data_IF_033417356907
#
_entry.id   IF_033417356907
#
_cell.length_a   1.000
_cell.length_b   1.000
_cell.length_c   1.000
_cell.angle_alpha   90.00
_cell.angle_beta   90.00
_cell.angle_gamma   90.00
#
_symmetry.space_group_name_H-M   'P 1'
#
loop_
_entity.id
_entity.type
_entity.pdbx_description
1 polymer ?
#
# COMPACT_ATOMS: atom_id res chain seq x y z
N UNK A 1 2.79 -11.28 14.12
CA UNK A 1 3.80 -9.68 14.62
C UNK A 1 3.82 -8.95 13.23
N UNK A 2 3.55 -8.07 12.75
CA UNK A 2 4.03 -7.39 11.06
C UNK A 2 5.17 -6.33 11.95
N UNK A 3 5.96 -6.46 10.27
CA UNK A 3 6.75 -6.10 10.54
C UNK A 3 6.41 -4.25 10.91
N UNK A 4 7.31 -3.40 11.70
CA UNK A 4 7.42 -2.04 11.62
C UNK A 4 7.85 -1.47 10.65
N UNK A 5 7.04 -0.41 9.97
CA UNK A 5 7.14 0.03 8.93
C UNK A 5 7.62 1.34 8.99
N UNK A 6 8.61 1.70 8.89
CA UNK A 6 9.64 2.73 10.04
C UNK A 6 9.99 3.83 8.76
N UNK A 7 10.11 3.20 7.43
CA UNK A 7 10.44 4.31 6.52
C UNK A 7 9.77 4.17 5.00
N UNK A 8 9.64 4.87 4.31
CA UNK A 8 8.84 5.13 2.89
C UNK A 8 9.72 3.62 2.09
N UNK A 9 10.97 3.47 2.36
CA UNK A 9 11.43 2.32 1.66
C UNK A 9 11.20 1.07 2.49
N UNK A 10 10.45 0.74 2.88
CA UNK A 10 10.06 -0.23 3.85
C UNK A 10 9.18 -0.57 3.08
N UNK A 11 8.13 0.74 2.87
CA UNK A 11 6.79 0.42 2.22
C UNK A 11 6.82 0.06 0.57
N UNK A 12 8.05 0.51 -0.15
CA UNK A 12 8.36 0.14 -1.30
C UNK A 12 8.86 -1.42 -1.08
N UNK A 13 9.62 -1.75 -0.63
CA UNK A 13 10.41 -3.27 0.11
C UNK A 13 8.80 -4.22 -0.31
N UNK A 14 8.17 -4.05 0.64
CA UNK A 14 6.98 -4.36 1.09
C UNK A 14 5.50 -4.95 0.09
N UNK A 15 5.75 -3.66 -0.74
CA UNK A 15 4.42 -3.81 -1.91
C UNK A 15 5.62 -4.33 -3.02
N UNK A 16 6.64 -4.10 -3.36
CA UNK A 16 7.26 -4.93 -4.35
C UNK A 16 7.67 -6.70 -4.22
N UNK A 17 7.53 -6.94 -2.90
CA UNK A 17 7.15 -8.43 -2.13
C UNK A 17 5.94 -9.00 -2.53
N UNK A 18 4.73 -8.42 -2.83
CA UNK A 18 3.35 -8.29 -3.21
C UNK A 18 3.56 -8.52 -4.72
N UNK A 19 4.46 -7.79 -5.62
CA UNK A 19 4.93 -8.00 -7.02
C UNK A 19 3.76 -6.64 -7.40
N UNK A 20 4.21 -5.55 -6.99
CA UNK A 20 3.72 -4.11 -6.70
C UNK A 20 4.63 -3.52 -6.64
N UNK A 21 4.84 -2.68 -7.64
CA UNK A 21 6.05 -1.46 -7.88
C UNK A 21 5.74 -0.47 -8.02
N UNK A 22 6.22 0.77 -7.04
CA UNK A 22 5.33 1.89 -6.68
C UNK A 22 6.60 2.84 -6.79
N UNK A 23 6.56 4.13 -7.07
CA UNK A 23 7.26 5.37 -7.16
C UNK A 23 7.20 5.72 -5.61
N UNK A 24 7.67 6.31 -5.51
CA UNK A 24 8.43 7.10 -4.21
C UNK A 24 7.24 7.89 -3.55
N UNK A 25 6.61 8.74 -4.30
CA UNK A 25 5.29 9.35 -4.20
C UNK A 25 4.34 8.66 -3.47
N UNK A 26 3.93 7.49 -4.19
CA UNK A 26 2.62 6.65 -3.90
C UNK A 26 3.43 5.92 -2.09
N UNK A 27 4.22 5.59 -2.20
CA UNK A 27 5.14 4.92 -0.94
C UNK A 27 4.82 5.76 0.16
N UNK A 28 5.54 7.03 0.17
CA UNK A 28 5.44 8.28 0.71
C UNK A 28 3.41 8.36 1.78
N UNK A 29 2.89 8.51 0.41
CA UNK A 29 1.24 8.62 0.88
C UNK A 29 0.73 7.33 1.65
N UNK A 30 1.56 6.02 0.89
CA UNK A 30 0.85 5.15 2.02
C UNK A 30 1.23 4.73 3.59
N UNK A 31 2.84 5.15 3.00
CA UNK A 31 3.62 5.08 4.94
C UNK A 31 2.58 6.23 5.65
N UNK A 32 2.10 7.69 5.37
CA UNK A 32 1.81 8.54 6.25
C UNK A 32 0.46 7.68 6.50
N UNK A 33 -0.24 7.30 5.76
CA UNK A 33 -1.96 6.43 5.57
C UNK A 33 -1.44 5.17 7.42
N UNK A 34 -0.68 4.57 6.61
CA UNK A 34 -0.41 3.71 8.02
C UNK A 34 -0.02 4.63 8.89
N UNK A 35 1.41 5.31 9.24
CA UNK A 35 1.56 5.64 10.37
C UNK A 35 0.63 6.84 10.94
N UNK A 36 -0.53 7.20 10.39
CA UNK A 36 -1.26 8.29 10.82
C UNK A 36 -2.68 6.98 11.41
N UNK A 37 -2.61 6.57 10.75
CA UNK A 37 -3.88 5.74 11.02
C UNK A 37 -5.05 6.00 10.45
N UNK A 38 -4.99 6.84 9.11
CA UNK A 38 -5.78 7.60 8.06
C UNK A 38 -6.60 6.84 6.80
N UNK A 39 -7.84 6.88 6.56
CA UNK A 39 -8.18 6.18 5.41
C UNK A 39 -7.36 6.73 4.14
N UNK A 40 -7.16 6.22 2.95
CA UNK A 40 -6.65 6.27 1.58
C UNK A 40 -7.33 6.23 0.92
N UNK A 41 -7.76 7.02 0.31
CA UNK A 41 -8.33 7.41 -1.29
C UNK A 41 -7.78 7.40 -2.52
N UNK A 42 -7.59 6.06 -3.78
CA UNK A 42 -7.01 6.14 -4.57
C UNK A 42 -7.73 6.96 -6.13
N UNK A 43 -7.58 7.85 -6.67
CA UNK A 43 -8.17 8.64 -7.93
C UNK A 43 -7.56 7.94 -8.87
N UNK A 44 -7.54 8.39 -10.00
CA UNK A 44 -7.08 7.67 -11.79
C UNK A 44 -7.99 7.26 -12.86
N UNK A 45 -7.34 7.33 -13.87
CA UNK A 45 -8.07 5.95 -14.76
C UNK A 45 -8.03 5.05 -14.53
N UNK A 46 -8.90 3.98 -15.42
CA UNK A 46 -9.05 2.52 -15.68
C UNK A 46 -8.17 1.91 -15.67
N UNK A 47 -7.73 1.14 -15.22
CA UNK A 47 -6.61 0.05 -15.37
C UNK A 47 -4.87 1.10 -14.83
N UNK A 48 -5.06 2.13 -14.07
CA UNK A 48 -3.72 2.10 -13.60
C UNK A 48 -3.44 1.51 -12.15
N UNK A 49 -4.01 0.45 -11.84
CA UNK A 49 -3.46 -0.62 -10.99
C UNK A 49 -3.76 0.03 -9.72
N UNK A 50 -5.15 0.52 -9.34
CA UNK A 50 -5.96 1.41 -8.30
C UNK A 50 -6.32 -0.01 -7.42
N UNK A 51 -6.60 -1.47 -8.19
CA UNK A 51 -7.48 -2.41 -7.21
C UNK A 51 -6.22 -3.18 -6.77
N UNK A 52 -5.13 -3.26 -7.40
CA UNK A 52 -3.78 -4.09 -7.54
C UNK A 52 -3.19 -3.79 -6.06
N UNK A 53 -2.81 -2.24 -6.07
CA UNK A 53 -2.23 -1.83 -4.84
C UNK A 53 -2.83 -2.12 -3.55
N UNK A 54 -4.32 -1.75 -3.84
CA UNK A 54 -5.06 -2.57 -2.42
C UNK A 54 -5.33 -3.71 -1.90
N UNK A 55 -4.67 -4.90 -2.86
CA UNK A 55 -4.37 -6.38 -2.78
C UNK A 55 -3.39 -6.33 -2.21
N UNK A 56 -2.46 -5.71 -2.88
CA UNK A 56 -0.84 -5.78 -1.88
C UNK A 56 -0.76 -5.16 -0.83
N UNK A 57 -1.65 -3.88 -0.76
CA UNK A 57 -1.51 -3.51 0.88
C UNK A 57 -1.81 -4.68 1.74
N UNK A 58 -3.10 -5.31 1.48
CA UNK A 58 -3.74 -6.24 2.40
C UNK A 58 -3.04 -7.36 2.62
N UNK A 59 -2.64 -7.91 1.51
CA UNK A 59 -1.91 -8.88 1.48
C UNK A 59 -0.30 -8.57 2.11
N UNK A 60 0.47 -7.75 2.34
CA UNK A 60 1.28 -7.28 3.11
C UNK A 60 1.18 -6.95 4.76
N UNK A 61 -0.20 -6.45 4.87
CA UNK A 61 -0.60 -6.09 6.15
C UNK A 61 -1.02 -7.63 6.90
N UNK A 62 -1.22 -8.78 6.22
CA UNK A 62 -1.91 -9.77 7.07
C UNK A 62 -3.33 -9.63 6.73
N UNK A 63 -4.32 -8.34 6.34
CA UNK A 63 -5.27 -7.93 6.37
C UNK A 63 -6.56 -8.57 5.92
N UNK A 64 -7.58 -8.72 5.55
CA UNK A 64 -8.72 -9.08 4.53
C UNK A 64 -9.37 -7.76 3.98
N UNK A 65 -9.16 -7.88 2.31
CA UNK A 65 -10.04 -7.12 2.05
C UNK A 65 -11.20 -7.37 1.50
N UNK A 66 -11.90 -6.24 1.60
CA UNK A 66 -13.54 -6.24 1.21
C UNK A 66 -13.97 -5.80 0.17
N UNK A 67 -14.17 -6.21 -1.29
CA UNK A 67 -14.75 -6.14 -1.75
C UNK A 67 -16.11 -6.27 -2.17
N UNK A 68 -16.72 -5.09 -1.74
CA UNK A 68 -17.99 -4.30 -2.23
C UNK A 68 -18.49 -4.53 -3.59
#
# INVERSE_FOLDING_TARGET
MGQDITSIDDVTALLAKQGYICGRDLATVVFLALRLGRPLFLEGEAGVGKTEIAKAISAALGRRLIRL
#
